data_IF_196325025927
#
_entry.id   IF_196325025927
#
_cell.length_a   1.000
_cell.length_b   1.000
_cell.length_c   1.000
_cell.angle_alpha   90.00
_cell.angle_beta   90.00
_cell.angle_gamma   90.00
#
_symmetry.space_group_name_H-M   'P 1'
#
loop_
_entity.id
_entity.type
_entity.pdbx_description
1 polymer ?
#
# COMPACT_ATOMS: atom_id res chain seq x y z
N UNK A 1 7.10 7.83 -11.53
CA UNK A 1 6.21 7.85 -10.38
C UNK A 1 6.71 7.31 -8.95
N UNK A 2 6.25 8.09 -8.09
CA UNK A 2 6.92 8.01 -6.38
C UNK A 2 6.16 7.48 -5.36
N UNK A 3 6.11 6.24 -5.07
CA UNK A 3 5.12 5.93 -4.08
C UNK A 3 5.81 5.77 -2.31
N UNK A 4 4.84 6.22 -1.54
CA UNK A 4 5.00 5.93 -0.40
C UNK A 4 3.84 6.53 1.32
N UNK A 5 4.55 6.07 1.94
CA UNK A 5 3.72 6.06 3.09
C UNK A 5 4.15 7.20 4.22
N UNK A 6 3.18 7.23 5.34
CA UNK A 6 3.25 7.77 6.35
C UNK A 6 4.28 6.73 7.33
N UNK A 7 3.69 5.35 7.45
CA UNK A 7 4.10 4.44 7.70
C UNK A 7 6.12 3.77 7.57
N UNK A 8 5.94 4.23 6.34
CA UNK A 8 7.80 3.76 5.44
C UNK A 8 8.56 4.68 6.49
N UNK A 9 9.11 4.03 7.32
CA UNK A 9 10.44 4.50 8.77
C UNK A 9 9.46 5.75 9.38
N UNK A 10 8.10 5.71 9.07
CA UNK A 10 7.63 6.26 10.77
C UNK A 10 7.74 7.90 10.22
N UNK A 11 7.10 7.84 8.91
CA UNK A 11 7.33 9.52 8.22
C UNK A 11 8.80 9.38 7.92
N UNK A 12 9.63 8.95 7.88
CA UNK A 12 11.14 9.19 7.46
C UNK A 12 10.89 9.38 5.96
N UNK A 13 10.44 8.17 5.31
CA UNK A 13 10.13 8.30 3.80
C UNK A 13 9.92 9.11 3.32
N UNK A 14 8.61 10.00 3.36
CA UNK A 14 8.09 10.73 3.01
C UNK A 14 9.03 12.26 3.40
N UNK A 15 9.29 12.97 4.14
CA UNK A 15 10.86 13.24 4.46
C UNK A 15 11.70 13.54 3.87
N UNK A 16 12.48 12.09 3.34
CA UNK A 16 13.48 12.25 2.28
C UNK A 16 12.90 12.17 1.47
N UNK A 17 11.99 11.66 0.59
CA UNK A 17 11.04 12.80 -0.66
C UNK A 17 11.08 13.94 -0.81
N UNK A 18 10.80 14.64 0.01
CA UNK A 18 10.86 16.47 0.37
C UNK A 18 12.13 16.71 -0.18
N UNK A 19 12.89 16.20 0.26
CA UNK A 19 14.68 16.65 0.12
C UNK A 19 14.84 16.37 -1.09
N UNK A 20 14.47 15.29 -2.23
CA UNK A 20 14.49 14.89 -3.14
C UNK A 20 13.52 15.89 -4.64
N UNK A 21 12.36 15.84 -3.91
CA UNK A 21 11.41 16.47 -4.96
C UNK A 21 11.03 17.74 -4.93
N UNK A 22 11.53 18.41 -3.87
CA UNK A 22 11.85 20.08 -3.86
C UNK A 22 13.44 20.58 -4.75
N UNK A 23 13.56 19.54 -5.34
CA UNK A 23 14.61 19.89 -6.51
C UNK A 23 13.85 19.47 -8.09
N UNK A 24 12.85 18.91 -8.35
CA UNK A 24 12.32 18.61 -9.16
C UNK A 24 11.03 19.82 -9.94
N UNK A 25 11.00 19.64 -11.03
CA UNK A 25 9.59 20.35 -11.68
C UNK A 25 7.99 19.00 -11.09
N UNK A 26 7.04 19.54 -10.55
CA UNK A 26 6.24 18.86 -10.03
C UNK A 26 5.58 18.08 -11.23
N UNK A 27 5.59 18.45 -12.48
CA UNK A 27 5.03 18.23 -13.83
C UNK A 27 5.58 16.86 -14.21
N UNK A 28 7.17 16.68 -13.73
CA UNK A 28 7.78 15.83 -14.60
C UNK A 28 7.58 14.35 -13.43
N UNK A 29 6.91 13.96 -12.19
CA UNK A 29 6.66 13.16 -11.53
C UNK A 29 5.15 13.00 -11.00
N UNK A 30 4.20 11.90 -10.65
CA UNK A 30 3.39 11.36 -10.25
C UNK A 30 3.61 10.63 -8.83
N UNK A 31 2.83 11.82 -7.61
CA UNK A 31 3.76 11.37 -6.36
C UNK A 31 2.59 10.76 -5.54
N UNK A 32 2.15 9.94 -5.05
CA UNK A 32 1.74 8.70 -4.12
C UNK A 32 1.53 8.87 -2.62
N UNK A 33 0.93 9.26 -1.59
CA UNK A 33 1.00 8.63 -0.31
C UNK A 33 -0.54 7.91 0.10
N UNK A 34 -0.61 7.59 1.77
CA UNK A 34 -1.43 6.93 1.76
C UNK A 34 -1.84 7.55 3.19
N UNK A 35 -3.52 6.76 3.43
CA UNK A 35 -3.72 7.86 4.77
C UNK A 35 -5.10 6.47 5.44
N UNK A 36 -5.37 6.87 6.76
CA UNK A 36 -5.37 6.32 7.84
C UNK A 36 -4.85 5.37 8.99
N UNK A 37 -3.36 5.75 8.77
CA UNK A 37 -2.11 5.28 9.35
C UNK A 37 -1.47 6.86 9.67
N UNK A 38 -2.24 6.98 11.43
CA UNK A 38 -1.43 8.20 11.64
C UNK A 38 -0.30 7.91 12.37
N UNK A 39 0.78 8.81 12.66
CA UNK A 39 2.18 8.54 13.11
C UNK A 39 2.41 9.50 13.97
N UNK A 40 2.00 9.02 15.23
CA UNK A 40 2.55 10.13 16.45
C UNK A 40 3.15 10.04 17.35
N UNK A 41 4.33 10.87 17.89
CA UNK A 41 5.21 11.16 18.99
C UNK A 41 5.27 9.94 20.01
N UNK A 42 6.01 9.57 20.44
CA UNK A 42 5.78 8.81 21.80
C UNK A 42 7.11 8.24 22.09
N UNK A 43 7.30 7.79 23.43
CA UNK A 43 8.99 7.38 23.99
C UNK A 43 9.33 5.87 23.04
N UNK A 44 10.34 5.85 23.06
CA UNK A 44 11.00 4.93 22.04
C UNK A 44 10.99 3.48 22.61
N UNK A 45 10.39 2.89 23.62
CA UNK A 45 9.77 1.57 24.13
C UNK A 45 8.16 2.06 23.83
N UNK A 46 7.86 2.72 23.10
CA UNK A 46 5.97 2.42 22.35
C UNK A 46 6.54 2.50 21.07
N UNK A 47 7.64 2.28 20.49
CA UNK A 47 7.44 2.96 18.77
C UNK A 47 6.79 1.44 18.35
N UNK A 48 6.52 2.28 16.92
CA UNK A 48 5.75 0.95 16.25
C UNK A 48 7.08 0.15 15.42
N UNK A 49 6.59 -0.75 15.16
CA UNK A 49 8.12 -1.95 14.44
C UNK A 49 9.38 -2.03 15.06
N UNK A 50 9.66 -1.88 16.18
CA UNK A 50 10.94 -1.98 17.07
C UNK A 50 11.82 -3.00 16.23
N UNK A 51 13.11 -3.06 16.21
CA UNK A 51 13.64 -3.77 15.05
C UNK A 51 13.42 -3.59 13.62
N UNK A 52 12.51 -3.10 13.10
CA UNK A 52 11.91 -3.26 11.45
C UNK A 52 12.54 -1.64 10.73
N UNK A 53 12.66 -0.84 12.11
CA UNK A 53 12.86 0.59 11.54
C UNK A 53 14.04 0.90 12.49
N UNK A 54 15.40 1.69 11.77
CA UNK A 54 16.67 1.75 11.86
C UNK A 54 16.43 3.70 11.80
N UNK A 55 17.07 4.48 12.51
CA UNK A 55 17.35 5.44 12.24
C UNK A 55 15.88 6.36 12.26
N UNK A 56 14.81 6.41 12.81
CA UNK A 56 13.53 6.92 12.46
C UNK A 56 13.12 7.46 13.62
N UNK A 57 12.49 8.12 13.52
CA UNK A 57 11.79 9.39 14.87
C UNK A 57 10.76 8.24 15.62
N UNK A 58 10.82 9.04 16.71
CA UNK A 58 10.08 7.58 17.74
C UNK A 58 8.55 8.02 17.76
N UNK A 59 8.13 7.56 17.33
CA UNK A 59 6.38 7.52 16.49
C UNK A 59 5.75 6.09 16.99
N UNK A 60 4.64 6.13 17.12
CA UNK A 60 3.48 5.21 17.37
C UNK A 60 2.71 5.26 16.23
N UNK A 61 2.33 3.95 15.60
CA UNK A 61 0.80 4.28 14.66
C UNK A 61 -0.52 4.44 14.99
N UNK A 62 -1.42 4.78 15.05
CA UNK A 62 -2.85 4.79 15.39
C UNK A 62 -3.95 4.54 14.30
N UNK A 63 -4.30 3.72 14.04
CA UNK A 63 -5.50 3.67 13.46
C UNK A 63 -6.45 4.60 13.30
N UNK A 64 -6.87 5.67 11.86
CA UNK A 64 -8.31 6.06 12.41
C UNK A 64 -8.61 6.65 11.02
N UNK A 65 -9.76 5.78 10.45
CA UNK A 65 -9.99 5.73 9.08
C UNK A 65 -11.70 6.51 9.20
N UNK A 66 -11.87 7.13 9.89
CA UNK A 66 -13.10 8.08 9.86
C UNK A 66 -12.61 9.47 8.98
N UNK A 67 -13.46 10.03 8.70
CA UNK A 67 -13.55 11.88 7.81
C UNK A 67 -11.99 12.60 8.45
N UNK A 68 -12.17 12.50 9.92
CA UNK A 68 -11.20 13.03 10.41
C UNK A 68 -9.99 12.94 10.56
N UNK A 69 -10.00 11.46 10.45
CA UNK A 69 -8.93 10.75 10.33
C UNK A 69 -7.77 10.86 8.79
N UNK A 70 -8.67 10.42 8.03
CA UNK A 70 -8.41 10.53 7.09
C UNK A 70 -7.25 12.01 6.33
N UNK A 71 -8.78 13.19 6.59
CA UNK A 71 -7.95 14.61 6.66
C UNK A 71 -6.79 14.66 7.20
N UNK A 72 -6.26 14.05 8.67
CA UNK A 72 -5.69 14.88 9.24
C UNK A 72 -4.54 13.88 8.87
N UNK A 73 -4.19 12.67 8.46
CA UNK A 73 -3.50 11.69 8.22
C UNK A 73 -2.78 12.30 6.74
N UNK A 74 -3.48 13.24 5.58
CA UNK A 74 -3.21 13.60 4.61
C UNK A 74 -2.69 15.31 5.31
N UNK A 75 -3.31 15.65 6.01
CA UNK A 75 -2.31 16.96 6.04
C UNK A 75 -1.10 16.56 6.70
N UNK A 76 -0.87 15.79 7.24
CA UNK A 76 0.39 15.10 7.77
C UNK A 76 1.28 14.51 7.01
N UNK A 77 0.82 14.10 5.59
CA UNK A 77 1.57 13.78 5.09
C UNK A 77 1.94 14.85 3.72
N UNK A 78 1.26 15.91 3.60
CA UNK A 78 1.41 17.20 3.08
C UNK A 78 2.85 17.94 3.49
N UNK A 79 2.52 18.07 4.94
CA UNK A 79 3.43 18.75 5.91
C UNK A 79 4.95 18.25 5.82
N UNK A 80 4.83 16.91 5.62
CA UNK A 80 6.46 15.91 5.63
C UNK A 80 6.96 15.92 4.22
N UNK A 81 6.03 15.44 2.79
CA UNK A 81 6.30 15.84 1.45
C UNK A 81 6.88 16.83 1.24
N UNK A 82 6.15 18.50 1.83
CA UNK A 82 6.62 19.72 1.71
C UNK A 82 6.28 20.14 -0.28
N UNK A 83 5.74 19.53 -0.67
CA UNK A 83 4.90 19.46 -2.34
C UNK A 83 3.78 19.97 -1.70
N UNK A 84 3.37 20.82 -3.49
CA UNK A 84 2.19 21.86 -4.05
C UNK A 84 1.09 20.32 -3.81
N UNK A 85 1.49 19.73 -4.28
CA UNK A 85 0.34 18.29 -4.83
C UNK A 85 0.36 17.25 -4.47
N UNK A 86 -0.33 16.67 -3.84
CA UNK A 86 -0.05 14.44 -3.96
C UNK A 86 -1.22 13.90 -4.78
N UNK A 87 -0.52 13.20 -5.86
CA UNK A 87 -1.39 13.15 -7.64
C UNK A 87 -2.74 12.31 -6.69
N UNK A 88 -1.95 11.04 -6.06
CA UNK A 88 -2.98 9.61 -5.98
C UNK A 88 -2.99 9.91 -4.40
N UNK A 89 -3.77 9.00 -3.33
CA UNK A 89 -4.45 9.21 -2.41
C UNK A 89 -4.94 7.77 -2.22
N UNK A 90 -4.18 7.21 -1.50
CA UNK A 90 -4.59 5.69 -0.99
C UNK A 90 -5.25 5.23 0.59
N UNK A 91 -6.35 4.91 0.62
CA UNK A 91 -6.65 4.45 1.80
C UNK A 91 -5.77 3.02 2.12
N UNK A 92 -5.05 3.18 3.43
CA UNK A 92 -4.02 2.04 3.63
C UNK A 92 -4.18 0.86 4.34
N UNK A 93 -4.00 -0.51 3.60
CA UNK A 93 -3.87 -1.48 4.78
C UNK A 93 -5.48 -1.93 5.75
N UNK A 94 -6.64 -1.74 5.21
CA UNK A 94 -7.72 -2.25 5.06
C UNK A 94 -7.76 -4.02 5.71
N UNK A 95 -6.94 -4.54 5.52
CA UNK A 95 -6.91 -5.81 5.41
C UNK A 95 -6.62 -6.69 6.55
N UNK A 96 -7.12 -8.61 6.35
CA UNK A 96 -6.14 -9.40 7.66
C UNK A 96 -5.01 -9.23 7.99
N UNK A 97 -3.93 -8.94 6.97
CA UNK A 97 -2.80 -8.98 6.94
C UNK A 97 -2.42 -8.37 7.92
N UNK A 98 -2.82 -7.23 8.09
CA UNK A 98 -2.12 -5.86 8.90
C UNK A 98 -3.20 -6.19 10.01
N UNK A 99 -4.28 -6.39 10.25
CA UNK A 99 -5.41 -6.05 11.62
C UNK A 99 -5.19 -7.30 12.20
N UNK A 100 -4.63 -8.80 11.46
CA UNK A 100 -4.73 -9.80 12.18
C UNK A 100 -6.12 -10.10 12.46
N UNK A 101 -7.25 -10.32 11.93
CA UNK A 101 -8.12 -11.04 11.80
C UNK A 101 -8.92 -10.46 11.20
N UNK A 102 -9.93 -10.92 10.29
CA UNK A 102 -11.16 -11.03 9.34
C UNK A 102 -12.01 -9.99 10.38
N UNK A 103 -12.42 -10.08 11.85
CA UNK A 103 -13.18 -9.10 12.41
C UNK A 103 -12.68 -7.87 12.90
N UNK A 104 -11.45 -7.93 12.83
CA UNK A 104 -10.79 -6.59 12.96
C UNK A 104 -10.53 -5.65 11.72
N UNK A 105 -10.36 -6.42 10.62
CA UNK A 105 -10.23 -5.63 8.85
C UNK A 105 -11.88 -5.60 8.97
N UNK A 106 -12.84 -6.16 8.80
CA UNK A 106 -14.02 -5.75 9.13
C UNK A 106 -14.39 -4.55 9.78
N UNK A 107 -14.03 -4.03 10.72
CA UNK A 107 -14.31 -3.29 11.44
C UNK A 107 -13.55 -2.11 11.31
N UNK A 108 -12.11 -1.98 10.76
CA UNK A 108 -11.68 -0.98 9.95
C UNK A 108 -12.13 -0.63 8.18
N UNK A 109 -13.10 -1.63 7.97
CA UNK A 109 -13.57 -1.23 6.70
C UNK A 109 -15.04 -0.23 6.67
N UNK A 110 -15.71 -1.11 7.84
CA UNK A 110 -17.10 -0.33 8.63
C UNK A 110 -16.46 1.18 9.39
N UNK A 111 -15.48 1.36 9.45
CA UNK A 111 -14.98 2.31 10.39
C UNK A 111 -14.80 3.33 9.08
N UNK A 112 -14.24 2.97 7.99
CA UNK A 112 -14.22 3.96 6.57
C UNK A 112 -14.87 4.51 5.73
N UNK A 113 -16.48 3.47 5.69
CA UNK A 113 -17.37 3.58 5.14
C UNK A 113 -18.67 4.67 6.12
N UNK A 114 -18.41 4.12 7.25
CA UNK A 114 -19.51 4.81 8.59
C UNK A 114 -19.04 5.87 9.31
N UNK A 115 -18.05 6.17 9.00
CA UNK A 115 -17.27 7.01 9.71
C UNK A 115 -16.70 8.28 8.37
N UNK A 116 -17.39 7.67 7.67
CA UNK A 116 -17.01 8.90 6.13
C UNK A 116 -15.77 9.28 5.63
N UNK A 117 -14.55 8.05 6.26
CA UNK A 117 -13.57 8.18 5.37
C UNK A 117 -13.33 8.17 4.05
N UNK A 118 -14.57 7.34 3.44
CA UNK A 118 -14.07 7.07 1.74
C UNK A 118 -14.69 8.96 1.73
N UNK A 119 -15.74 9.40 2.45
CA UNK A 119 -16.05 10.68 1.59
C UNK A 119 -15.19 11.86 1.56
N UNK A 120 -14.42 11.55 3.13
CA UNK A 120 -13.20 12.59 2.82
C UNK A 120 -12.27 12.60 1.94
N UNK A 121 -11.66 11.17 1.00
CA UNK A 121 -10.83 10.79 0.38
C UNK A 121 -11.75 11.67 -0.98
N UNK A 122 -13.01 10.96 -1.41
CA UNK A 122 -13.59 11.74 -2.55
C UNK A 122 -13.94 13.63 -2.96
N UNK A 123 -14.07 13.68 -1.11
CA UNK A 123 -14.02 14.99 -0.94
C UNK A 123 -12.51 15.87 -1.66
N UNK A 124 -11.51 15.35 -1.56
CA UNK A 124 -10.25 15.69 -1.82
C UNK A 124 -10.17 15.43 -3.28
N UNK A 125 -10.72 14.81 -3.72
CA UNK A 125 -10.56 14.20 -5.51
C UNK A 125 -11.17 15.65 -5.72
N UNK A 126 -12.74 15.74 -5.54
CA UNK A 126 -13.86 16.38 -6.00
C UNK A 126 -13.16 18.02 -5.89
N UNK A 127 -12.15 18.05 -5.11
CA UNK A 127 -11.94 19.84 -4.66
C UNK A 127 -11.03 19.52 -5.50
N UNK A 128 -10.36 18.59 -6.44
CA UNK A 128 -9.19 18.76 -6.98
C UNK A 128 -7.63 19.01 -6.28
N UNK A 129 -7.74 18.71 -5.17
CA UNK A 129 -6.29 18.49 -3.64
C UNK A 129 -5.73 17.51 -4.48
N UNK A 130 -6.27 16.15 -4.88
CA UNK A 130 -5.68 15.03 -5.18
C UNK A 130 -6.10 14.88 -6.64
N UNK A 131 -5.54 14.34 -7.67
CA UNK A 131 -6.02 13.59 -9.17
C UNK A 131 -6.99 12.15 -8.79
N UNK A 132 -6.68 11.71 -7.89
CA UNK A 132 -6.84 9.83 -8.19
C UNK A 132 -7.18 9.46 -6.77
N UNK A 133 -7.88 8.80 -6.35
CA UNK A 133 -8.19 7.88 -4.80
C UNK A 133 -8.19 6.61 -5.22
N UNK A 134 -7.88 5.85 -4.19
CA UNK A 134 -7.73 4.50 -4.44
C UNK A 134 -7.45 3.68 -3.10
N UNK A 135 -6.96 2.05 -3.10
CA UNK A 135 -6.64 1.37 -1.90
C UNK A 135 -5.16 0.70 -1.86
N UNK A 136 -4.24 0.98 -1.22
CA UNK A 136 -3.13 0.27 -1.03
C UNK A 136 -3.20 -0.49 -0.13
N UNK A 137 -3.31 -1.53 -0.69
CA UNK A 137 -3.21 -2.83 0.22
C UNK A 137 -2.99 -3.87 -0.33
N UNK A 138 -2.66 -5.25 0.80
CA UNK A 138 -2.27 -6.19 0.47
C UNK A 138 -2.86 -7.76 0.24
N UNK A 139 -4.38 -7.23 0.22
CA UNK A 139 -5.24 -8.45 -0.52
C UNK A 139 -6.83 -8.01 -0.91
N UNK A 140 -6.13 -8.79 -2.48
CA UNK A 140 -7.32 -8.44 -3.40
C UNK A 140 -8.73 -8.86 -3.16
N UNK A 141 -8.91 -9.25 -2.20
CA UNK A 141 -10.37 -9.50 -1.79
C UNK A 141 -10.92 -8.41 -1.07
N UNK A 142 -9.99 -7.93 -0.62
CA UNK A 142 -10.30 -6.24 0.04
C UNK A 142 -10.55 -5.24 -0.98
N UNK A 143 -9.81 -5.20 -1.71
CA UNK A 143 -9.88 -4.34 -2.76
C UNK A 143 -10.75 -4.16 -3.68
N UNK A 144 -11.53 -5.72 -3.73
CA UNK A 144 -12.10 -5.67 -4.71
C UNK A 144 -13.93 -5.55 -3.71
N UNK A 145 -13.77 -5.46 -2.90
CA UNK A 145 -14.84 -5.26 -1.27
C UNK A 145 -14.73 -3.53 -1.81
N UNK A 146 -14.27 -2.88 -1.94
CA UNK A 146 -13.59 -1.57 -2.08
C UNK A 146 -13.95 -0.85 -3.51
N UNK A 147 -13.48 -1.82 -4.42
CA UNK A 147 -14.26 -1.58 -5.50
C UNK A 147 -15.67 -1.64 -6.13
N UNK A 148 -16.39 -2.56 -5.42
CA UNK A 148 -17.53 -3.20 -5.94
C UNK A 148 -18.49 -1.79 -4.73
N UNK A 149 -17.85 -0.84 -3.91
CA UNK A 149 -18.54 -0.39 -3.03
C UNK A 149 -18.27 1.56 -3.05
N UNK A 150 -17.46 1.73 -4.24
CA UNK A 150 -16.80 3.12 -3.86
C UNK A 150 -16.57 3.49 -5.52
N UNK A 151 -16.33 4.67 -5.82
CA UNK A 151 -15.53 5.12 -7.02
C UNK A 151 -14.33 5.49 -6.86
N UNK A 152 -13.48 4.38 -6.72
CA UNK A 152 -12.06 4.30 -7.33
C UNK A 152 -11.32 4.23 -8.01
N UNK A 153 -10.22 5.29 -8.03
CA UNK A 153 -10.02 5.09 -9.75
C UNK A 153 -8.37 4.41 -10.15
N UNK A 154 -7.94 3.54 -8.61
CA UNK A 154 -6.77 2.88 -9.08
C UNK A 154 -6.87 1.83 -7.88
N UNK A 155 -5.97 1.33 -7.89
CA UNK A 155 -5.79 0.23 -6.82
C UNK A 155 -4.10 -0.28 -6.76
N UNK A 156 -3.11 0.15 -5.67
CA UNK A 156 -2.42 -0.46 -5.67
C UNK A 156 -2.32 -1.72 -4.74
N UNK A 157 -2.04 -2.75 -5.47
CA UNK A 157 -1.89 -4.40 -4.83
C UNK A 157 -1.02 -5.13 -4.76
N UNK A 158 -0.33 -5.31 -3.19
CA UNK A 158 0.98 -5.05 -2.61
C UNK A 158 0.99 -7.26 -3.51
N UNK A 159 2.07 -7.86 -3.86
CA UNK A 159 2.30 -8.93 -3.94
C UNK A 159 1.46 -10.00 -3.99
N UNK A 160 0.10 -9.19 -5.13
CA UNK A 160 -1.06 -10.51 -5.02
C UNK A 160 -1.32 -10.33 -6.71
N UNK A 161 -0.66 -9.76 -7.46
CA UNK A 161 -0.72 -9.96 -8.69
C UNK A 161 1.05 -10.02 -8.87
N UNK A 162 1.22 -11.51 -9.38
CA UNK A 162 2.75 -11.77 -9.89
C UNK A 162 2.88 -13.05 -10.01
N UNK A 163 3.84 -13.48 -10.59
CA UNK A 163 4.33 -15.33 -11.09
C UNK A 163 3.61 -16.03 -10.27
N UNK A 164 3.96 -15.65 -9.10
CA UNK A 164 4.11 -16.47 -7.70
C UNK A 164 2.13 -16.17 -7.47
N UNK A 165 1.58 -15.42 -7.29
CA UNK A 165 0.07 -15.21 -7.02
C UNK A 165 -0.67 -14.65 -7.84
N UNK A 166 -1.63 -14.87 -8.33
CA UNK A 166 -2.68 -15.19 -9.23
C UNK A 166 -3.64 -14.73 -9.11
N UNK A 167 -4.28 -15.10 -7.84
CA UNK A 167 -5.98 -15.21 -7.61
C UNK A 167 -6.89 -14.00 -7.81
N UNK A 168 -6.10 -12.96 -8.07
CA UNK A 168 -6.80 -11.60 -8.19
C UNK A 168 -7.86 -11.66 -10.06
N UNK A 169 -6.95 -12.56 -10.84
CA UNK A 169 -7.49 -12.56 -12.13
C UNK A 169 -8.68 -13.19 -12.21
N UNK A 170 -9.56 -14.15 -10.85
CA UNK A 170 -10.77 -14.67 -11.57
C UNK A 170 -11.52 -14.01 -11.33
N UNK A 171 -11.85 -12.75 -10.63
CA UNK A 171 -12.87 -11.61 -10.04
C UNK A 171 -12.17 -10.38 -10.03
N UNK A 172 -11.01 -9.80 -9.43
CA UNK A 172 -10.55 -8.38 -9.08
C UNK A 172 -10.11 -7.66 -10.11
N UNK A 173 -9.02 -8.44 -10.96
CA UNK A 173 -8.58 -7.72 -12.36
C UNK A 173 -9.79 -7.47 -13.17
N UNK A 174 -10.73 -8.82 -13.92
CA UNK A 174 -12.01 -8.27 -14.68
C UNK A 174 -12.62 -7.21 -13.87
N UNK A 175 -13.04 -7.07 -12.80
CA UNK A 175 -13.85 -6.18 -12.21
C UNK A 175 -13.22 -4.31 -12.50
N UNK A 176 -11.87 -4.37 -12.31
CA UNK A 176 -10.82 -3.38 -12.42
C UNK A 176 -11.14 -3.24 -14.22
N UNK A 177 -11.34 -4.42 -14.52
CA UNK A 177 -10.99 -3.73 -16.27
C UNK A 177 -12.73 -2.89 -16.82
N UNK A 178 -13.90 -3.81 -15.95
CA UNK A 178 -14.92 -3.65 -16.79
C UNK A 178 -15.02 -1.94 -16.03
N UNK A 179 -14.77 -1.85 -15.04
CA UNK A 179 -14.89 -0.77 -13.99
C UNK A 179 -13.99 0.73 -14.43
N UNK A 180 -12.93 0.45 -15.26
CA UNK A 180 -11.82 1.45 -16.03
C UNK A 180 -11.41 1.59 -14.48
N UNK A 181 -10.80 1.04 -13.86
CA UNK A 181 -10.26 0.77 -12.74
C UNK A 181 -9.06 0.47 -12.66
N UNK A 182 -7.58 1.66 -12.64
CA UNK A 182 -6.09 1.39 -12.77
C UNK A 182 -5.86 0.27 -11.60
N UNK A 183 -4.51 -0.25 -12.18
CA UNK A 183 -3.90 -1.37 -11.07
C UNK A 183 -2.75 -1.12 -11.03
N UNK A 184 -1.84 -0.39 -10.03
CA UNK A 184 -0.28 -0.45 -9.64
C UNK A 184 0.11 -1.89 -8.47
N UNK A 185 0.92 -2.63 -9.59
CA UNK A 185 1.63 -4.18 -8.82
C UNK A 185 2.39 -3.50 -8.11
N UNK A 186 2.40 -3.26 -6.69
CA UNK A 186 3.48 -3.30 -5.46
C UNK A 186 3.82 -4.83 -5.14
N UNK A 187 5.08 -4.56 -4.55
CA UNK A 187 6.04 -5.69 -4.31
C UNK A 187 6.06 -7.17 -5.47
N UNK A 188 6.32 -6.69 -6.88
CA UNK A 188 6.11 -8.07 -7.66
C UNK A 188 6.96 -9.31 -7.59
N UNK A 189 8.16 -9.25 -6.68
CA UNK A 189 9.17 -10.00 -6.61
C UNK A 189 8.67 -10.95 -5.44
N UNK A 190 7.49 -10.84 -4.60
CA UNK A 190 7.03 -10.99 -3.50
C UNK A 190 8.17 -11.30 -2.01
N UNK A 191 8.43 -10.27 -1.50
CA UNK A 191 10.17 -10.36 -0.54
C UNK A 191 10.56 -10.60 -1.37
N UNK A 192 11.10 -10.34 -2.69
CA UNK A 192 12.24 -10.85 -3.28
C UNK A 192 12.41 -12.29 -3.90
N UNK A 193 11.76 -13.29 -3.30
CA UNK A 193 11.95 -14.67 -3.55
C UNK A 193 11.80 -14.75 -5.67
N UNK A 194 11.01 -14.08 -6.18
CA UNK A 194 11.06 -14.03 -7.69
C UNK A 194 12.18 -13.51 -8.05
N UNK A 195 12.94 -12.68 -6.96
CA UNK A 195 14.09 -12.49 -8.10
C UNK A 195 15.72 -13.35 -7.50
N UNK A 196 15.79 -13.66 -6.13
CA UNK A 196 16.29 -15.12 -5.45
C UNK A 196 16.35 -16.12 -6.49
N UNK A 197 15.38 -16.66 -6.62
CA UNK A 197 15.07 -17.87 -6.74
C UNK A 197 14.39 -18.79 -5.20
N UNK A 198 13.76 -19.44 -5.74
CA UNK A 198 13.52 -20.45 -4.21
C UNK A 198 14.82 -21.51 -3.45
N UNK A 199 15.53 -20.66 -2.84
CA UNK A 199 16.50 -21.06 -2.49
C UNK A 199 16.00 -21.09 -0.83
N UNK A 200 17.32 -21.95 0.17
CA UNK A 200 16.66 -21.74 1.51
C UNK A 200 17.16 -20.26 1.94
N UNK A 201 16.30 -19.97 2.70
CA UNK A 201 16.28 -18.41 3.80
C UNK A 201 15.49 -17.45 2.64
N UNK A 202 14.90 -18.10 1.56
CA UNK A 202 14.35 -16.90 0.66
C UNK A 202 12.80 -16.36 1.53
N UNK A 203 12.62 -14.98 1.33
CA UNK A 203 11.68 -14.11 2.06
C UNK A 203 10.27 -14.50 0.99
N UNK A 204 9.12 -14.61 1.64
CA UNK A 204 7.88 -14.38 1.25
C UNK A 204 7.27 -13.76 2.19
N UNK A 205 5.95 -12.96 1.66
CA UNK A 205 5.26 -12.20 2.92
C UNK A 205 6.14 -11.57 3.87
N UNK A 206 7.26 -11.15 3.79
CA UNK A 206 8.32 -10.34 4.65
C UNK A 206 8.72 -11.42 5.95
N UNK A 207 8.87 -12.85 5.48
CA UNK A 207 8.88 -13.95 6.55
C UNK A 207 9.75 -14.93 5.90
N UNK A 208 10.41 -15.90 6.19
CA UNK A 208 10.88 -17.20 5.98
C UNK A 208 9.89 -17.59 4.77
N UNK A 209 10.30 -18.06 3.69
CA UNK A 209 9.56 -18.95 2.63
C UNK A 209 9.27 -20.04 2.78
N UNK A 210 7.78 -20.51 2.98
CA UNK A 210 7.97 -22.02 3.30
C UNK A 210 7.76 -22.75 2.34
N UNK A 211 7.76 -24.20 2.30
CA UNK A 211 8.40 -25.23 1.25
C UNK A 211 7.63 -25.04 0.32
N UNK A 212 6.36 -25.31 0.29
CA UNK A 212 5.40 -24.93 -0.84
C UNK A 212 6.14 -24.39 -1.56
N UNK A 213 5.92 -22.84 -1.31
CA UNK A 213 6.14 -21.63 -1.59
C UNK A 213 7.41 -21.74 -2.64
N UNK A 214 8.79 -22.42 -2.15
CA UNK A 214 9.41 -22.39 -2.61
C UNK A 214 9.70 -23.64 -3.84
N UNK A 215 8.99 -24.61 -3.53
CA UNK A 215 8.75 -25.60 -4.58
C UNK A 215 7.88 -25.02 -5.98
N UNK A 216 6.97 -24.32 -5.66
CA UNK A 216 6.50 -23.29 -6.68
C UNK A 216 6.71 -22.13 -7.42
N UNK A 217 8.29 -21.81 -7.11
CA UNK A 217 8.83 -21.05 -7.13
C UNK A 217 10.14 -21.76 -8.49
N UNK A 218 10.45 -23.00 -7.54
CA UNK A 218 11.47 -24.08 -8.42
C UNK A 218 10.75 -24.43 -9.74
N UNK A 219 9.35 -24.56 -9.99
CA UNK A 219 8.50 -24.85 -10.90
C UNK A 219 8.29 -23.32 -11.83
N UNK A 220 8.43 -22.64 -11.66
CA UNK A 220 8.51 -21.17 -12.62
C UNK A 220 9.47 -20.98 -13.12
N UNK A 221 10.84 -20.77 -12.18
CA UNK A 221 12.14 -21.37 -12.65
C UNK A 221 12.48 -22.22 -13.94
N UNK A 222 11.72 -23.01 -13.68
CA UNK A 222 12.06 -24.33 -14.68
C UNK A 222 11.22 -24.15 -16.42
N UNK A 223 10.16 -23.57 -15.93
CA UNK A 223 9.56 -22.93 -17.51
C UNK A 223 10.44 -21.54 -17.37
N UNK A 224 10.37 -20.66 -17.09
CA UNK A 224 11.49 -19.26 -17.54
C UNK A 224 12.94 -20.35 -18.20
N UNK A 225 13.31 -21.35 -17.50
CA UNK A 225 14.56 -21.43 -18.25
C UNK A 225 14.37 -22.55 -19.59
N UNK A 226 13.37 -23.02 -19.86
CA UNK A 226 12.43 -24.02 -20.76
C UNK A 226 12.67 -22.74 -22.09
N UNK A 227 11.86 -21.96 -21.63
CA UNK A 227 11.72 -20.90 -22.69
C UNK A 227 12.29 -19.55 -22.37
N UNK A 228 13.60 -19.89 -22.32
CA UNK A 228 14.79 -18.90 -21.86
C UNK A 228 14.99 -17.57 -21.42
N UNK A 229 13.52 -17.49 -20.98
CA UNK A 229 13.24 -16.48 -20.11
C UNK A 229 13.89 -15.58 -19.08
N UNK A 230 14.27 -14.58 -18.74
CA UNK A 230 15.77 -14.34 -17.92
C UNK A 230 14.76 -14.08 -16.32
#
# INVERSE_FOLDING_TARGET
YYDTAPLYGLGLSETRLNKFLRLKNENDYVLSSKVGRIMRPCKAEDQTGIGKWFDVPFRKEHYDYSYDGIMRSFEFSFERLGVSKIDILYVHDLCIFTHGSKTASDERISEFFDKKGYEAMLSLRDQNVVTAIGGGINEWEVCQYLAERGDFDLFLLAGRYTLLEQKALKSFLPLCEKRGIGIITGGPYNSGILATGGIQGAYYNYDIAPKEIIEKVNKIELVCREYEIP
#
